data_IF_567438130462
#
_entry.id   IF_567438130462
#
_cell.length_a   1.000
_cell.length_b   1.000
_cell.length_c   1.000
_cell.angle_alpha   90.00
_cell.angle_beta   90.00
_cell.angle_gamma   90.00
#
_symmetry.space_group_name_H-M   'P 1'
#
loop_
_entity.id
_entity.type
_entity.pdbx_description
1 polymer ?
#
# COMPACT_ATOMS: atom_id res chain seq x y z
N UNK A 1 -3.53 21.06 -5.35
CA UNK A 1 -3.98 19.88 -4.70
C UNK A 1 -2.84 19.19 -3.93
N UNK A 2 -2.66 19.18 -3.04
CA UNK A 2 -1.75 18.07 -1.61
C UNK A 2 -2.46 16.59 -2.11
N UNK A 3 -1.52 16.32 -2.07
CA UNK A 3 -1.61 14.63 -2.55
C UNK A 3 -0.89 14.12 -1.37
N UNK A 4 -1.40 12.60 -0.99
CA UNK A 4 -0.87 11.50 -0.36
C UNK A 4 0.35 10.80 -1.91
N UNK A 5 1.06 10.61 -1.29
CA UNK A 5 2.03 9.19 -2.49
C UNK A 5 2.22 8.31 -1.64
N UNK A 6 2.28 6.75 -1.79
CA UNK A 6 3.22 5.71 -1.79
C UNK A 6 4.60 5.71 -2.24
N UNK A 7 4.95 5.43 -1.16
CA UNK A 7 6.57 5.11 -1.65
C UNK A 7 7.13 3.30 -1.54
N UNK A 8 8.19 3.26 -2.15
CA UNK A 8 8.56 1.44 -1.83
C UNK A 8 10.25 1.79 -2.13
N UNK A 9 10.75 0.63 -2.44
CA UNK A 9 12.21 0.62 -1.96
C UNK A 9 12.71 0.48 -0.58
N UNK A 10 12.12 -0.15 1.08
CA UNK A 10 12.19 -0.45 2.07
C UNK A 10 12.39 1.01 2.68
N UNK A 11 11.34 1.57 2.56
CA UNK A 11 11.97 2.96 3.59
C UNK A 11 11.76 2.95 4.51
N UNK A 12 12.48 4.03 5.44
CA UNK A 12 12.83 4.02 6.44
C UNK A 12 11.43 4.60 7.40
N UNK A 13 11.08 4.63 8.79
CA UNK A 13 9.67 5.22 9.44
C UNK A 13 10.65 6.78 10.01
N UNK A 14 9.65 7.64 9.61
CA UNK A 14 10.20 8.97 9.94
C UNK A 14 11.26 9.68 9.15
N UNK A 15 12.00 8.86 7.71
CA UNK A 15 12.87 9.59 6.75
C UNK A 15 12.32 9.69 5.68
N UNK A 16 12.56 10.32 4.96
CA UNK A 16 12.60 10.74 3.63
C UNK A 16 12.97 9.73 2.25
N UNK A 17 13.61 8.59 2.79
CA UNK A 17 13.92 7.68 1.34
C UNK A 17 13.24 7.14 0.63
N UNK A 18 13.05 6.40 0.22
CA UNK A 18 12.09 5.49 -1.15
C UNK A 18 11.96 6.07 -2.33
N UNK A 19 11.48 4.83 -2.85
CA UNK A 19 10.92 5.50 -4.87
C UNK A 19 9.59 5.24 -4.82
N UNK A 20 9.17 6.53 -5.51
CA UNK A 20 7.67 6.26 -5.22
C UNK A 20 6.86 5.40 -6.40
N UNK A 21 5.80 5.32 -5.78
CA UNK A 21 5.04 4.02 -6.48
C UNK A 21 4.12 4.74 -7.61
N UNK A 22 3.91 3.92 -9.24
CA UNK A 22 3.04 4.66 -10.27
C UNK A 22 1.76 4.71 -9.83
N UNK A 23 0.89 6.10 -9.59
CA UNK A 23 0.26 6.21 -9.51
C UNK A 23 -1.47 6.39 -10.25
N UNK A 24 -1.24 6.92 -11.79
CA UNK A 24 -1.74 6.49 -13.44
C UNK A 24 -1.95 5.31 -13.70
N UNK A 25 -1.39 4.25 -13.12
CA UNK A 25 -1.54 3.25 -13.90
C UNK A 25 -0.18 2.83 -14.93
N UNK A 26 0.08 3.82 -14.71
CA UNK A 26 1.80 3.88 -15.38
C UNK A 26 2.60 2.90 -15.67
N UNK A 27 2.44 1.96 -14.44
CA UNK A 27 3.53 0.59 -13.91
C UNK A 27 4.49 1.05 -14.10
N UNK A 28 5.39 1.89 -13.84
CA UNK A 28 7.11 2.27 -14.56
C UNK A 28 7.55 2.32 -12.79
N UNK A 29 7.25 1.82 -12.06
CA UNK A 29 7.56 1.53 -10.60
C UNK A 29 6.08 1.00 -9.94
N UNK A 30 5.96 -0.29 -10.29
CA UNK A 30 5.03 -0.67 -9.43
C UNK A 30 4.79 -1.69 -8.28
N UNK A 31 4.26 -2.02 -7.52
CA UNK A 31 4.10 -3.00 -6.25
C UNK A 31 3.91 -4.19 -7.06
N UNK A 32 5.06 -5.40 -6.73
CA UNK A 32 4.74 -6.54 -7.59
C UNK A 32 5.18 -7.58 -6.68
N UNK A 33 4.72 -8.47 -7.01
CA UNK A 33 5.02 -10.02 -6.46
C UNK A 33 5.08 -11.06 -7.35
N UNK A 34 5.63 -11.87 -7.23
CA UNK A 34 6.28 -13.25 -8.08
C UNK A 34 5.86 -14.36 -7.13
N UNK A 35 4.72 -15.33 -7.26
CA UNK A 35 3.96 -15.59 -6.05
C UNK A 35 3.71 -17.31 -7.21
N UNK A 36 4.17 -18.48 -6.71
CA UNK A 36 3.79 -19.54 -6.95
C UNK A 36 2.06 -20.25 -6.90
N UNK A 37 1.46 -20.47 -7.57
CA UNK A 37 -0.12 -20.60 -7.49
C UNK A 37 -0.22 -21.97 -7.21
N UNK A 38 0.90 -22.88 -7.89
CA UNK A 38 0.74 -24.43 -7.21
C UNK A 38 0.92 -24.91 -6.10
N UNK A 39 1.93 -23.59 -5.46
CA UNK A 39 1.98 -24.26 -3.85
C UNK A 39 1.08 -23.63 -2.58
N UNK A 40 -0.57 -22.21 -3.22
CA UNK A 40 -1.23 -21.08 -2.48
C UNK A 40 -0.06 -20.56 -2.15
N UNK A 41 0.72 -20.24 -3.23
CA UNK A 41 1.72 -19.38 -1.85
C UNK A 41 1.86 -17.72 -1.30
N UNK A 42 2.04 -17.85 -0.66
CA UNK A 42 1.76 -15.86 0.07
C UNK A 42 2.96 -15.49 -0.35
N UNK A 43 2.95 -14.22 -0.82
CA UNK A 43 3.73 -13.23 -0.82
C UNK A 43 4.52 -12.44 1.25
N UNK A 44 5.91 -12.52 0.97
CA UNK A 44 6.11 -12.37 2.13
C UNK A 44 6.06 -10.19 1.73
N UNK A 45 5.32 -9.76 3.43
CA UNK A 45 5.07 -8.57 3.82
C UNK A 45 5.97 -7.38 2.93
N UNK A 46 5.49 -6.56 1.82
CA UNK A 46 6.61 -6.05 1.27
C UNK A 46 6.08 -4.21 2.06
N UNK A 47 7.42 -3.87 2.48
CA UNK A 47 7.14 -2.51 2.97
C UNK A 47 6.93 -1.26 2.38
N UNK A 48 5.98 -0.63 2.45
CA UNK A 48 5.72 1.14 2.10
C UNK A 48 5.65 1.57 3.06
N UNK A 49 5.39 3.06 2.58
CA UNK A 49 5.12 4.05 3.11
C UNK A 49 4.16 4.77 2.79
N UNK A 50 3.74 6.13 3.28
CA UNK A 50 2.60 6.70 2.94
C UNK A 50 3.06 8.22 3.23
N UNK A 51 3.62 9.19 2.71
CA UNK A 51 4.17 10.67 2.95
C UNK A 51 3.39 11.53 1.83
N UNK A 52 3.13 12.69 2.70
CA UNK A 52 2.58 14.24 2.09
C UNK A 52 3.92 15.05 1.78
N UNK A 53 2.77 16.21 0.78
CA UNK A 53 4.43 16.86 0.38
C UNK A 53 4.56 17.87 1.35
N UNK A 54 5.74 18.91 1.22
CA UNK A 54 6.14 19.43 2.74
C UNK A 54 5.05 20.37 2.76
N UNK A 55 4.78 20.85 4.20
CA UNK A 55 4.02 22.15 4.47
C UNK A 55 2.49 21.35 4.86
N UNK A 56 2.13 20.45 4.29
CA UNK A 56 0.79 19.85 4.53
C UNK A 56 0.74 18.08 5.66
N UNK A 57 0.14 18.07 5.92
CA UNK A 57 -0.85 16.80 6.77
C UNK A 57 -2.11 16.36 6.59
N UNK A 58 -2.45 15.08 6.76
CA UNK A 58 -3.50 14.44 7.03
C UNK A 58 -4.01 15.57 8.17
N UNK A 59 -5.41 15.45 7.96
CA UNK A 59 -6.68 16.42 9.32
C UNK A 59 -6.34 15.14 10.64
N UNK A 60 -6.17 16.54 11.59
CA UNK A 60 -6.05 15.30 13.12
C UNK A 60 -7.15 14.47 13.21
N UNK A 61 -7.05 13.43 13.75
CA UNK A 61 -8.44 12.52 14.01
C UNK A 61 -8.95 12.25 12.73
N UNK A 62 -8.69 12.13 11.37
CA UNK A 62 -9.16 11.88 10.49
C UNK A 62 -8.27 10.51 9.87
N UNK A 63 -8.04 9.23 9.95
CA UNK A 63 -7.73 8.01 9.27
C UNK A 63 -7.83 8.52 7.93
N UNK A 64 -6.51 7.65 7.37
CA UNK A 64 -5.78 7.36 5.87
C UNK A 64 -6.29 5.99 5.68
N UNK A 65 -7.52 5.84 4.88
CA UNK A 65 -7.60 4.72 4.44
C UNK A 65 -6.85 3.95 3.31
N UNK A 66 -6.21 2.20 3.33
CA UNK A 66 -6.04 2.38 2.18
C UNK A 66 -6.85 1.05 2.02
N UNK A 67 -7.66 0.78 0.60
CA UNK A 67 -7.98 -0.59 0.38
C UNK A 67 -7.80 -0.39 -1.13
N UNK A 68 -6.96 -1.96 -0.98
CA UNK A 68 -6.84 -2.79 -2.69
C UNK A 68 -8.75 -2.89 -3.05
N UNK A 69 -8.33 -2.40 -4.75
CA UNK A 69 -9.34 -2.25 -5.59
C UNK A 69 -8.90 -2.87 -6.75
N UNK A 70 -9.72 -3.63 -7.57
CA UNK A 70 -9.63 -4.09 -8.91
C UNK A 70 -10.00 -6.15 -9.00
N UNK A 71 -9.58 -6.37 -9.86
CA UNK A 71 -10.49 -7.57 -10.10
C UNK A 71 -9.93 -8.83 -8.79
N UNK A 72 -8.94 -9.17 -8.43
CA UNK A 72 -8.13 -9.38 -7.51
C UNK A 72 -7.95 -9.30 -6.10
N UNK A 73 -8.37 -7.76 -6.04
CA UNK A 73 -8.02 -7.06 -4.75
C UNK A 73 -8.45 -8.62 -3.15
N UNK A 74 -9.41 -9.06 -3.29
CA UNK A 74 -9.66 -10.09 -2.40
C UNK A 74 -8.27 -11.12 -2.10
N UNK A 75 -7.64 -11.00 -3.03
CA UNK A 75 -6.30 -11.55 -2.34
C UNK A 75 -4.85 -10.69 -2.10
N UNK A 76 -5.74 -9.70 -1.73
CA UNK A 76 -4.80 -8.50 -1.28
C UNK A 76 -4.87 -8.34 0.65
N UNK A 77 -3.74 -8.62 1.14
CA UNK A 77 -3.60 -8.07 3.08
C UNK A 77 -2.94 -7.17 3.09
N UNK A 78 -2.87 -6.14 3.97
CA UNK A 78 -2.51 -4.91 4.73
C UNK A 78 -2.20 -5.17 5.85
N UNK A 79 -1.11 -3.98 6.03
CA UNK A 79 -0.57 -4.31 8.11
C UNK A 79 0.08 -3.18 8.11
N UNK A 80 -0.12 -2.83 9.56
CA UNK A 80 0.77 -1.24 9.46
C UNK A 80 1.92 -2.00 10.55
N UNK A 81 2.40 -3.70 10.66
CA UNK A 81 3.70 -4.20 11.63
C UNK A 81 4.04 -5.17 11.12
N UNK A 82 3.53 -5.53 9.67
CA UNK A 82 4.14 -6.94 9.03
C UNK A 82 3.62 -8.04 10.33
N UNK A 83 2.88 -8.07 11.37
CA UNK A 83 2.81 -9.10 11.98
C UNK A 83 1.35 -9.49 12.20
N UNK A 84 0.17 -8.36 12.58
CA UNK A 84 -1.13 -8.45 12.52
C UNK A 84 -1.74 -7.77 10.88
N UNK A 85 -2.42 -8.64 10.35
CA UNK A 85 -2.26 -8.44 9.15
C UNK A 85 -4.19 -8.04 9.46
N UNK A 86 -4.76 -7.32 8.05
CA UNK A 86 -6.20 -7.20 7.87
C UNK A 86 -6.75 -8.76 7.10
N UNK A 87 -8.15 -9.08 7.59
CA UNK A 87 -8.76 -9.78 6.19
C UNK A 87 -8.31 -9.18 5.01
N UNK A 88 -7.97 -10.27 3.93
CA UNK A 88 -8.07 -10.14 2.33
C UNK A 88 -8.73 -9.12 1.89
N UNK A 89 -8.83 -8.41 0.64
CA UNK A 89 -9.37 -7.31 0.14
C UNK A 89 -10.17 -6.40 1.08
N UNK A 90 -9.79 -6.61 2.75
CA UNK A 90 -9.99 -5.32 3.54
C UNK A 90 -9.47 -4.02 3.56
N UNK A 91 -10.18 -2.76 3.65
CA UNK A 91 -9.26 -1.64 4.05
C UNK A 91 -8.25 -1.64 5.08
N UNK A 92 -7.39 -0.78 5.40
CA UNK A 92 -6.30 -0.72 6.27
C UNK A 92 -6.27 0.57 6.59
N UNK A 93 -6.48 1.20 8.05
CA UNK A 93 -6.54 2.38 8.49
C UNK A 93 -5.62 2.72 9.20
N UNK A 94 -4.98 3.37 8.80
CA UNK A 94 -3.65 4.48 9.52
C UNK A 94 -4.18 5.49 10.16
N UNK A 95 -4.48 5.40 11.45
CA UNK A 95 -5.14 6.36 12.59
C UNK A 95 -3.54 7.45 12.57
N UNK A 96 -2.23 7.05 12.36
CA UNK A 96 -1.27 7.62 12.61
C UNK A 96 -1.19 8.72 11.53
N UNK A 97 -0.67 10.31 12.18
CA UNK A 97 -0.47 11.31 11.18
C UNK A 97 0.22 11.22 10.22
N UNK A 98 0.05 11.43 8.86
CA UNK A 98 1.16 11.49 7.87
C UNK A 98 1.31 12.91 7.14
N UNK A 99 2.27 13.05 7.53
CA UNK A 99 3.36 14.49 7.42
C UNK A 99 4.41 14.22 6.27
N UNK A 100 5.54 15.10 5.86
CA UNK A 100 6.54 15.02 5.08
C UNK A 100 7.61 14.05 5.29
N UNK A 101 7.39 13.01 6.33
CA UNK A 101 8.25 12.04 6.78
C UNK A 101 7.35 10.70 6.40
N UNK A 102 7.58 9.65 6.13
CA UNK A 102 7.76 8.16 5.93
C UNK A 102 6.57 7.56 7.18
N UNK A 103 5.43 7.11 6.97
CA UNK A 103 4.50 6.66 8.10
C UNK A 103 4.01 5.30 7.31
N UNK A 104 4.88 3.78 7.47
CA UNK A 104 5.02 2.91 7.06
C UNK A 104 3.69 1.97 7.41
N UNK A 105 3.46 0.84 6.20
CA UNK A 105 2.46 0.19 6.11
C UNK A 105 3.07 -1.21 5.07
N UNK A 106 2.42 -2.27 5.38
CA UNK A 106 3.10 -3.27 4.56
C UNK A 106 1.77 -3.86 3.69
N UNK A 107 2.02 -4.75 2.59
CA UNK A 107 1.35 -5.68 1.67
C UNK A 107 1.65 -7.04 1.31
N UNK A 108 0.86 -7.80 0.97
CA UNK A 108 1.21 -9.00 0.91
C UNK A 108 -0.18 -9.65 -0.10
N UNK A 109 0.30 -10.28 -1.04
CA UNK A 109 -0.63 -10.80 -1.80
C UNK A 109 -0.52 -12.56 -1.51
N UNK A 110 -1.60 -13.28 -1.85
CA UNK A 110 -1.33 -14.35 -2.33
C UNK A 110 -1.87 -15.18 -3.71
N UNK A 111 -1.68 -16.07 -4.14
CA UNK A 111 -1.71 -16.97 -4.76
C UNK A 111 -2.47 -18.35 -4.37
N UNK A 112 -3.03 -18.95 -5.63
CA UNK A 112 -4.25 -19.81 -5.56
C UNK A 112 -4.31 -21.00 -6.37
N UNK A 113 -4.59 -22.30 -6.06
CA UNK A 113 -3.58 -23.47 -7.61
C UNK A 113 -4.55 -23.74 -8.06
N UNK A 114 -6.65 -23.12 -7.80
CA UNK A 114 -7.45 -23.07 -8.68
C UNK A 114 -7.02 -21.68 -9.93
N UNK A 115 -6.16 -21.25 -9.72
CA UNK A 115 -6.19 -19.87 -10.75
C UNK A 115 -5.30 -20.41 -11.90
N UNK A 116 -5.15 -19.63 -12.98
CA UNK A 116 -4.26 -19.78 -14.04
C UNK A 116 -2.98 -18.76 -14.14
N UNK A 117 -1.84 -19.46 -13.85
CA UNK A 117 -0.67 -18.41 -13.77
C UNK A 117 -0.77 -17.17 -14.49
N UNK A 118 -1.18 -15.77 -14.65
CA UNK A 118 -0.84 -14.65 -15.30
C UNK A 118 -0.29 -13.75 -14.43
N UNK A 119 0.09 -12.50 -15.11
CA UNK A 119 0.44 -10.98 -14.61
C UNK A 119 -1.10 -10.88 -14.12
N UNK A 120 -1.16 -10.33 -13.53
CA UNK A 120 -2.34 -9.93 -12.90
C UNK A 120 -1.76 -7.97 -12.70
N UNK A 121 -2.44 -6.83 -13.25
CA UNK A 121 -2.15 -5.92 -13.49
C UNK A 121 -3.50 -4.75 -13.12
N UNK A 122 -4.61 -5.56 -12.78
CA UNK A 122 -5.88 -4.71 -12.56
C UNK A 122 -5.94 -4.44 -10.99
N UNK A 123 -5.15 -4.71 -10.11
CA UNK A 123 -5.18 -4.35 -8.28
C UNK A 123 -4.55 -2.73 -8.37
N UNK A 124 -5.01 -1.64 -7.51
CA UNK A 124 -4.39 -0.67 -7.38
C UNK A 124 -4.54 -0.57 -5.69
N UNK A 125 -3.80 0.55 -4.94
CA UNK A 125 -4.15 0.84 -3.87
C UNK A 125 -4.73 1.89 -3.80
N UNK A 126 -6.32 1.95 -3.27
CA UNK A 126 -6.88 3.37 -3.00
C UNK A 126 -6.39 3.99 -1.62
N UNK A 127 -6.20 5.26 -1.94
CA UNK A 127 -5.67 5.90 -0.73
C UNK A 127 -6.75 7.19 -0.55
N UNK A 128 -7.94 7.35 0.43
CA UNK A 128 -8.39 8.07 0.71
C UNK A 128 -7.58 8.58 2.62
N UNK A 129 -7.68 10.13 2.18
CA UNK A 129 -7.93 10.75 3.46
C UNK A 129 -8.08 12.48 3.08
N UNK A 130 -7.97 13.30 4.03
CA UNK A 130 -8.32 14.20 4.47
C UNK A 130 -6.90 15.41 4.57
N UNK A 131 -6.31 15.91 3.85
CA UNK A 131 -5.04 16.70 4.05
C UNK A 131 -5.26 18.65 4.21
N UNK A 132 -4.60 18.52 5.00
CA UNK A 132 -4.46 20.42 5.37
C UNK A 132 -3.07 20.70 5.58
N UNK A 133 -2.90 22.23 5.76
CA UNK A 133 -1.69 22.62 5.70
C UNK A 133 -1.26 22.25 7.45
N UNK A 134 -0.27 22.04 7.33
CA UNK A 134 0.45 22.03 9.04
C UNK A 134 -0.02 23.63 9.46
#
# INVERSE_FOLDING_TARGET
MAYIHVYQANPTVGLTDGVQVSEDGTQTSPIAFTLNATTNEEGAGLKLALRCEAGFQTTTGVDTVITPVGATSAKWALSLDNSTWSDYGVALHVTAQVMSSNVIFYVKAKASNDEIPQNDISVTLNVITQVETQ
#
